data_IF_197812836190
#
_entry.id   IF_197812836190
#
_cell.length_a   1.000
_cell.length_b   1.000
_cell.length_c   1.000
_cell.angle_alpha   90.00
_cell.angle_beta   90.00
_cell.angle_gamma   90.00
#
_symmetry.space_group_name_H-M   'P 1'
#
loop_
_entity.id
_entity.type
_entity.pdbx_description
1 polymer ?
#
# COMPACT_ATOMS: atom_id res chain seq x y z
N UNK A 1 -59.30 15.85 22.23
CA UNK A 1 -58.47 14.56 22.94
C UNK A 1 -57.92 13.60 21.81
N UNK A 2 -57.87 14.35 20.42
CA UNK A 2 -56.83 14.01 19.24
C UNK A 2 -55.76 14.71 18.97
N UNK A 3 -55.21 15.34 19.50
CA UNK A 3 -54.11 15.90 19.02
C UNK A 3 -53.16 15.46 19.64
N UNK A 4 -53.22 14.28 21.13
CA UNK A 4 -52.81 13.81 21.73
C UNK A 4 -51.77 12.75 21.33
N UNK A 5 -52.65 11.87 20.59
CA UNK A 5 -53.02 11.16 19.96
C UNK A 5 -52.02 11.53 18.46
N UNK A 6 -52.37 12.19 17.26
CA UNK A 6 -51.31 12.49 16.45
C UNK A 6 -50.08 12.85 16.65
N UNK A 7 -49.87 13.92 17.62
CA UNK A 7 -48.12 13.87 18.44
C UNK A 7 -47.68 12.48 18.47
N UNK A 8 -48.08 11.99 19.25
CA UNK A 8 -47.75 10.76 19.69
C UNK A 8 -46.89 10.00 18.90
N UNK A 9 -47.93 9.74 17.20
CA UNK A 9 -47.76 8.96 16.52
C UNK A 9 -46.88 9.53 15.31
N UNK A 10 -46.61 10.76 15.16
CA UNK A 10 -45.74 11.42 14.13
C UNK A 10 -44.64 11.08 15.07
N UNK A 11 -44.40 11.19 16.84
CA UNK A 11 -43.07 11.26 17.33
C UNK A 11 -42.16 9.72 17.47
N UNK A 12 -43.17 8.55 17.09
CA UNK A 12 -42.61 7.51 16.70
C UNK A 12 -42.18 7.24 15.25
N UNK A 13 -43.29 7.56 14.04
CA UNK A 13 -42.57 7.80 13.65
C UNK A 13 -41.23 8.20 13.15
N UNK A 14 -40.82 9.86 13.48
CA UNK A 14 -40.05 10.05 13.84
C UNK A 14 -38.75 9.46 14.10
N UNK A 15 -38.84 8.62 15.29
CA UNK A 15 -38.08 7.88 15.68
C UNK A 15 -37.75 6.50 15.03
N UNK A 16 -38.42 6.12 13.89
CA UNK A 16 -38.38 4.59 13.86
C UNK A 16 -37.58 5.56 12.73
N UNK A 17 -37.59 6.74 11.61
CA UNK A 17 -37.22 6.90 10.86
C UNK A 17 -36.05 7.28 11.29
N UNK A 18 -35.26 7.78 12.33
CA UNK A 18 -34.34 8.09 13.03
C UNK A 18 -33.66 6.63 13.08
N UNK A 19 -34.07 5.74 13.26
CA UNK A 19 -33.52 4.85 13.82
C UNK A 19 -33.25 3.46 12.50
N UNK A 20 -33.95 3.61 11.54
CA UNK A 20 -33.90 2.95 10.20
C UNK A 20 -32.34 4.05 9.50
N UNK A 21 -32.74 5.25 9.40
CA UNK A 21 -31.47 5.97 9.31
C UNK A 21 -30.14 6.21 9.58
N UNK A 22 -30.04 5.52 10.94
CA UNK A 22 -28.88 5.26 11.90
C UNK A 22 -28.62 3.65 11.35
N UNK A 23 -29.59 2.80 11.21
CA UNK A 23 -29.26 1.28 10.79
C UNK A 23 -28.68 1.38 8.90
N UNK A 24 -29.38 2.26 8.25
CA UNK A 24 -29.25 2.96 6.79
C UNK A 24 -27.39 3.49 6.71
N UNK A 25 -27.30 4.24 7.38
CA UNK A 25 -25.80 4.76 7.53
C UNK A 25 -25.18 3.50 8.00
N UNK A 26 -25.02 2.65 9.24
CA UNK A 26 -24.06 2.13 9.54
C UNK A 26 -23.72 0.79 8.74
N UNK A 27 -25.29 0.54 8.01
CA UNK A 27 -24.78 -0.63 6.80
C UNK A 27 -24.10 0.25 5.44
N UNK A 28 -24.11 1.17 4.95
CA UNK A 28 -23.51 1.76 3.60
C UNK A 28 -22.25 2.51 3.74
N UNK A 29 -22.12 3.39 5.57
CA UNK A 29 -21.20 4.04 5.64
C UNK A 29 -19.63 3.19 5.15
N UNK A 30 -19.67 2.04 5.28
CA UNK A 30 -18.27 1.22 4.82
C UNK A 30 -18.49 1.07 3.33
N UNK A 31 -18.97 1.08 2.92
CA UNK A 31 -18.98 0.96 1.21
C UNK A 31 -19.08 2.16 0.85
N UNK A 32 -20.04 3.37 0.98
CA UNK A 32 -19.37 4.69 0.69
C UNK A 32 -17.83 5.16 1.16
N UNK A 33 -17.58 4.87 2.27
CA UNK A 33 -16.14 5.18 2.56
C UNK A 33 -15.11 4.55 1.77
N UNK A 34 -15.27 3.30 1.70
CA UNK A 34 -14.45 2.22 0.45
C UNK A 34 -14.64 2.41 -1.14
N UNK A 35 -15.77 3.21 -1.39
CA UNK A 35 -16.13 3.88 -2.47
C UNK A 35 -15.29 5.21 -2.60
N UNK A 36 -15.25 6.59 -1.29
CA UNK A 36 -14.73 7.50 -1.71
C UNK A 36 -13.22 7.42 -1.38
N UNK A 37 -12.86 6.77 -1.09
CA UNK A 37 -11.72 5.68 -0.50
C UNK A 37 -10.58 5.41 -1.78
N UNK A 38 -11.56 4.79 -2.65
CA UNK A 38 -10.75 4.10 -3.95
C UNK A 38 -10.81 5.04 -4.99
N UNK A 39 -11.59 6.14 -4.81
CA UNK A 39 -11.57 7.31 -5.30
C UNK A 39 -10.47 8.46 -5.85
N UNK A 40 -10.43 8.98 -3.79
CA UNK A 40 -8.88 9.16 -3.62
C UNK A 40 -7.56 8.41 -4.26
N UNK A 41 -7.66 7.48 -4.00
CA UNK A 41 -5.98 6.59 -4.78
C UNK A 41 -6.50 6.65 -5.97
N UNK A 42 -7.65 6.46 -7.15
CA UNK A 42 -7.74 6.73 -8.31
C UNK A 42 -6.92 8.10 -8.71
N UNK A 43 -7.17 9.17 -8.19
CA UNK A 43 -6.82 10.50 -8.30
C UNK A 43 -5.49 10.73 -7.75
N UNK A 44 -5.07 10.04 -7.02
CA UNK A 44 -3.54 10.21 -6.43
C UNK A 44 -2.62 9.71 -7.13
N UNK A 45 -3.57 8.42 -8.12
CA UNK A 45 -2.52 7.31 -9.40
C UNK A 45 -2.71 8.47 -10.72
N UNK A 46 -3.55 9.07 -10.98
CA UNK A 46 -3.80 9.90 -11.88
C UNK A 46 -2.52 10.74 -11.70
N UNK A 47 -2.61 11.66 -10.67
CA UNK A 47 -1.76 12.95 -10.45
C UNK A 47 -0.27 12.21 -10.54
N UNK A 48 0.18 11.28 -9.78
CA UNK A 48 1.14 10.86 -9.67
C UNK A 48 1.75 10.12 -11.38
N UNK A 49 0.70 9.45 -12.00
CA UNK A 49 1.28 9.40 -13.39
C UNK A 49 1.32 10.73 -14.34
N UNK A 50 0.98 11.27 -13.97
CA UNK A 50 0.99 12.68 -14.52
C UNK A 50 2.38 13.22 -15.06
N UNK A 51 3.11 13.06 -13.50
CA UNK A 51 4.13 13.38 -12.93
C UNK A 51 5.21 12.56 -13.71
N UNK A 52 5.05 11.16 -13.80
CA UNK A 52 5.45 9.97 -14.83
C UNK A 52 5.56 10.49 -16.25
N UNK A 53 4.77 11.24 -16.96
CA UNK A 53 4.41 11.42 -17.82
C UNK A 53 4.92 12.81 -18.34
N UNK A 54 5.30 13.93 -17.65
CA UNK A 54 5.92 15.07 -17.55
C UNK A 54 7.35 14.77 -17.32
N UNK A 55 7.51 13.43 -16.83
CA UNK A 55 9.34 13.17 -16.36
C UNK A 55 9.78 13.58 -15.43
N UNK A 56 8.67 14.68 -14.49
CA UNK A 56 9.02 15.26 -13.36
C UNK A 56 9.12 14.46 -12.19
N UNK A 57 10.65 14.04 -12.28
CA UNK A 57 11.31 12.64 -11.32
C UNK A 57 11.02 13.10 -9.97
N UNK A 58 11.31 15.02 -9.75
CA UNK A 58 11.32 15.63 -8.44
C UNK A 58 10.07 15.37 -7.57
N UNK A 59 8.76 15.68 -8.81
CA UNK A 59 7.68 15.60 -8.28
C UNK A 59 6.99 14.11 -8.10
N UNK A 60 7.42 13.58 -8.82
CA UNK A 60 6.92 11.91 -8.46
C UNK A 60 7.60 11.06 -7.12
N UNK A 61 8.89 11.50 -7.15
CA UNK A 61 9.06 10.38 -5.78
C UNK A 61 8.24 10.79 -4.78
N UNK A 62 7.84 12.08 -3.94
CA UNK A 62 7.04 12.60 -3.08
C UNK A 62 5.63 11.41 -2.99
N UNK A 63 5.00 11.86 -4.59
CA UNK A 63 4.07 11.08 -4.89
C UNK A 63 3.90 9.48 -4.89
N UNK A 64 4.96 8.87 -5.16
CA UNK A 64 5.45 7.32 -4.99
C UNK A 64 5.39 7.04 -3.63
N UNK A 65 6.31 7.63 -2.71
CA UNK A 65 6.60 7.40 -0.95
C UNK A 65 4.95 7.00 -0.75
N UNK A 66 4.05 8.25 -0.54
CA UNK A 66 2.56 8.60 -0.05
C UNK A 66 1.78 7.58 -1.07
N UNK A 67 2.03 6.67 -1.81
CA UNK A 67 0.78 5.88 -2.23
C UNK A 67 1.85 4.61 -1.85
N UNK A 68 3.17 3.99 -1.84
CA UNK A 68 3.05 3.45 -1.53
C UNK A 68 3.09 3.10 -0.11
N UNK A 69 3.00 4.00 0.92
CA UNK A 69 2.53 3.90 2.64
C UNK A 69 0.94 3.73 2.80
N UNK A 70 0.43 3.83 1.58
CA UNK A 70 -0.97 3.82 1.40
C UNK A 70 -1.42 2.29 1.01
N UNK A 71 -0.92 1.59 0.13
CA UNK A 71 -0.83 0.29 -0.81
C UNK A 71 -0.27 -0.54 0.57
N UNK A 72 0.83 -0.45 1.00
CA UNK A 72 1.22 -0.88 2.63
C UNK A 72 -0.12 -1.32 3.57
N UNK A 73 -0.38 0.24 4.08
CA UNK A 73 -1.80 0.04 4.70
C UNK A 73 -2.96 -1.04 4.58
N UNK A 74 -2.97 -1.01 2.96
CA UNK A 74 -4.24 -1.85 2.75
C UNK A 74 -4.14 -3.30 1.69
N UNK A 75 -2.73 -3.85 2.01
CA UNK A 75 -2.27 -5.02 1.59
C UNK A 75 -2.68 -4.95 0.06
N UNK A 76 -2.32 -3.61 -0.58
CA UNK A 76 -2.83 -4.03 -2.00
C UNK A 76 -1.51 -4.69 -2.94
N UNK A 77 -1.13 -5.71 -3.07
CA UNK A 77 -0.16 -6.46 -3.64
C UNK A 77 0.59 -6.20 -4.96
N UNK A 78 -0.71 -5.86 -5.84
CA UNK A 78 -0.25 -5.04 -6.94
C UNK A 78 0.38 -3.61 -7.33
N UNK A 79 -0.15 -2.84 -6.59
CA UNK A 79 0.41 -1.43 -6.35
C UNK A 79 1.78 -1.25 -5.59
N UNK A 80 1.69 -2.20 -4.50
CA UNK A 80 2.72 -2.58 -4.11
C UNK A 80 4.19 -2.68 -5.13
N UNK A 81 4.17 -4.04 -5.60
CA UNK A 81 4.93 -4.05 -7.04
C UNK A 81 5.68 -2.93 -7.48
N UNK A 82 4.61 -2.51 -8.70
CA UNK A 82 3.83 -1.45 -9.26
C UNK A 82 4.97 -0.06 -8.59
N UNK A 83 5.23 0.23 -7.15
CA UNK A 83 5.33 1.21 -6.57
C UNK A 83 7.05 0.91 -6.22
N UNK A 84 7.23 -0.27 -5.98
CA UNK A 84 8.57 -0.44 -5.97
C UNK A 84 9.39 -0.44 -6.70
N UNK A 85 9.27 -0.97 -7.72
CA UNK A 85 9.81 -0.62 -8.94
C UNK A 85 10.21 0.75 -9.63
N UNK A 86 8.86 1.40 -9.33
CA UNK A 86 8.91 2.85 -9.80
C UNK A 86 10.09 3.51 -8.82
N UNK A 87 10.14 3.26 -7.31
CA UNK A 87 10.98 3.85 -6.69
C UNK A 87 12.36 3.65 -6.74
N UNK A 88 12.48 2.24 -7.04
CA UNK A 88 14.06 1.75 -7.64
C UNK A 88 14.85 2.60 -8.80
N UNK A 89 13.78 2.41 -9.89
CA UNK A 89 13.87 3.42 -10.83
C UNK A 89 14.26 4.86 -11.44
N UNK A 90 13.62 5.55 -9.65
CA UNK A 90 13.91 7.05 -8.93
C UNK A 90 15.52 6.99 -8.22
N UNK A 91 15.77 5.89 -8.06
CA UNK A 91 17.02 5.69 -7.15
C UNK A 91 16.69 5.55 -5.17
N UNK A 92 15.05 5.57 -4.90
CA UNK A 92 14.75 5.00 -3.87
C UNK A 92 14.82 3.77 -3.17
N UNK A 93 16.21 3.37 -3.48
CA UNK A 93 16.10 2.16 -3.22
C UNK A 93 15.80 1.30 -1.63
N UNK A 94 16.36 1.80 -0.78
CA UNK A 94 15.25 1.62 0.57
C UNK A 94 13.64 1.98 0.53
N UNK A 95 13.15 2.53 0.67
CA UNK A 95 11.97 2.15 0.21
C UNK A 95 11.21 1.60 -0.94
N UNK A 96 12.01 1.10 -1.91
CA UNK A 96 11.71 0.18 -2.92
C UNK A 96 11.56 -1.04 -2.16
N UNK A 97 12.29 -1.15 -0.83
CA UNK A 97 12.89 -2.58 -0.72
C UNK A 97 11.53 -2.96 0.53
N UNK A 98 11.57 -2.08 1.27
CA UNK A 98 10.38 -2.15 2.15
C UNK A 98 9.10 -2.74 1.40
N UNK A 99 8.75 -1.89 0.28
CA UNK A 99 7.30 -2.45 -0.16
C UNK A 99 7.23 -3.49 -0.90
N UNK A 100 8.76 -4.21 -0.82
CA UNK A 100 8.77 -5.60 -1.62
C UNK A 100 8.95 -6.51 -0.79
N UNK A 101 9.11 -6.17 0.63
CA UNK A 101 9.21 -7.06 1.67
C UNK A 101 7.89 -7.17 2.24
N UNK A 102 7.22 -5.65 2.25
CA UNK A 102 5.88 -5.80 2.46
C UNK A 102 4.80 -6.42 1.67
N UNK A 103 5.12 -6.54 0.27
CA UNK A 103 4.42 -7.74 -0.29
C UNK A 103 4.56 -8.72 -0.27
N UNK A 104 5.97 -9.59 0.24
CA UNK A 104 6.58 -10.88 -0.14
C UNK A 104 5.50 -10.75 1.61
N UNK A 105 5.45 -10.24 2.79
CA UNK A 105 4.95 -10.77 3.82
C UNK A 105 3.29 -10.67 3.42
N UNK A 106 2.54 -10.16 2.71
CA UNK A 106 1.41 -10.52 1.94
C UNK A 106 1.28 -11.82 1.47
N UNK A 107 1.86 -12.17 0.39
CA UNK A 107 1.96 -13.09 -0.56
C UNK A 107 2.19 -15.28 0.44
N UNK A 108 3.52 -14.78 0.89
CA UNK A 108 4.54 -15.91 1.58
C UNK A 108 4.56 -15.90 2.86
N UNK A 109 3.95 -14.63 3.48
CA UNK A 109 4.19 -14.41 4.99
C UNK A 109 5.21 -14.14 5.76
N UNK A 110 5.94 -14.34 6.67
CA UNK A 110 7.07 -14.04 7.67
C UNK A 110 8.05 -14.83 8.06
N UNK A 111 9.43 -15.30 7.38
CA UNK A 111 9.92 -15.72 7.51
C UNK A 111 11.10 -15.23 9.11
N UNK A 112 11.24 -16.75 10.24
CA UNK A 112 11.79 -16.11 11.00
C UNK A 112 13.41 -15.86 10.47
N UNK A 113 14.26 -15.04 11.33
CA UNK A 113 15.50 -14.29 10.81
C UNK A 113 15.54 -13.82 9.63
N UNK A 114 14.41 -13.69 9.55
CA UNK A 114 14.17 -12.75 7.50
C UNK A 114 14.55 -11.14 7.75
N UNK A 115 15.64 -10.69 6.80
CA UNK A 115 15.77 -9.49 6.36
C UNK A 115 14.85 -8.54 6.12
N UNK A 116 14.57 -7.61 7.13
CA UNK A 116 13.08 -6.16 6.67
C UNK A 116 13.47 -5.37 6.15
N UNK A 117 14.85 -5.31 5.37
CA UNK A 117 14.59 -3.86 4.44
C UNK A 117 15.91 -3.33 5.49
N UNK A 118 16.51 -3.64 6.63
CA UNK A 118 17.24 -2.68 7.52
C UNK A 118 18.76 -1.91 6.75
N UNK A 119 18.71 -1.11 6.91
CA UNK A 119 19.78 -0.39 6.74
C UNK A 119 21.37 -1.12 6.85
N UNK A 120 21.95 -1.46 6.02
CA UNK A 120 23.23 -2.71 5.90
C UNK A 120 24.16 -2.19 5.78
N UNK A 121 24.49 -0.79 5.33
CA UNK A 121 25.39 0.50 4.86
C UNK A 121 26.14 -0.02 6.11
N UNK A 122 27.75 -0.47 6.04
CA UNK A 122 28.66 -0.42 6.73
C UNK A 122 29.20 -1.91 7.33
N UNK A 123 27.93 -2.73 7.12
CA UNK A 123 27.91 -4.47 7.24
C UNK A 123 28.19 -5.35 5.80
N UNK A 124 29.26 -6.26 6.66
CA UNK A 124 29.69 -7.52 5.62
C UNK A 124 28.25 -8.38 5.25
N UNK A 125 27.99 -8.24 4.05
CA UNK A 125 26.84 -9.29 3.98
C UNK A 125 27.42 -10.67 3.25
N UNK A 126 27.38 -11.52 4.13
CA UNK A 126 27.73 -13.15 3.90
C UNK A 126 26.07 -13.47 2.81
N UNK A 127 26.44 -13.86 1.53
CA UNK A 127 25.50 -14.06 0.82
C UNK A 127 26.20 -15.72 0.57
N UNK A 128 25.73 -16.77 1.46
CA UNK A 128 25.68 -17.93 1.19
C UNK A 128 24.33 -18.80 -0.01
N UNK A 129 25.25 -19.16 -1.13
CA UNK A 129 24.43 -19.89 -2.10
C UNK A 129 24.41 -21.17 -2.04
N UNK A 130 23.06 -21.58 -1.81
CA UNK A 130 22.78 -22.68 -1.42
C UNK A 130 22.74 -23.55 -2.91
N UNK A 131 23.69 -24.11 -3.63
CA UNK A 131 23.85 -24.75 -4.93
C UNK A 131 22.68 -26.04 -5.08
N UNK A 132 21.52 -26.03 -4.84
CA UNK A 132 20.34 -26.84 -4.76
C UNK A 132 19.68 -26.08 -6.53
N UNK A 133 19.75 -25.65 -7.01
CA UNK A 133 19.12 -25.66 -8.14
C UNK A 133 19.61 -24.67 -9.54
N UNK A 134 19.75 -25.53 -10.71
CA UNK A 134 20.36 -24.61 -11.75
C UNK A 134 20.10 -23.11 -11.91
N UNK A 135 19.09 -22.45 -11.64
CA UNK A 135 18.26 -21.44 -11.41
C UNK A 135 18.70 -20.60 -10.17
N UNK A 136 19.30 -20.86 -9.34
CA UNK A 136 20.16 -20.35 -8.01
C UNK A 136 21.18 -19.49 -8.04
N UNK A 137 22.09 -19.61 -9.30
CA UNK A 137 22.78 -18.76 -9.49
C UNK A 137 22.97 -17.51 -10.24
N UNK A 138 21.65 -17.75 -11.40
CA UNK A 138 21.34 -16.51 -12.19
C UNK A 138 20.71 -15.30 -10.97
N UNK A 139 19.67 -15.81 -10.53
CA UNK A 139 19.18 -15.35 -9.72
C UNK A 139 20.03 -14.45 -8.70
N UNK A 140 21.06 -15.23 -7.68
CA UNK A 140 22.56 -15.15 -6.98
C UNK A 140 22.94 -13.71 -7.75
N UNK A 141 23.24 -13.77 -9.07
CA UNK A 141 24.22 -13.08 -9.94
C UNK A 141 23.60 -11.60 -9.95
N UNK A 142 21.89 -11.44 -10.53
CA UNK A 142 21.06 -10.40 -10.22
C UNK A 142 20.80 -9.88 -8.93
N UNK A 143 20.95 -10.45 -8.09
CA UNK A 143 20.62 -9.92 -6.64
C UNK A 143 22.55 -9.61 -5.93
N UNK A 144 23.02 -10.22 -6.36
CA UNK A 144 24.31 -9.31 -6.21
C UNK A 144 24.83 -8.23 -6.86
N UNK A 145 24.10 -8.09 -7.64
CA UNK A 145 24.43 -6.67 -8.82
C UNK A 145 23.49 -5.93 -8.32
N UNK A 146 22.40 -6.27 -7.52
CA UNK A 146 21.62 -5.23 -6.73
C UNK A 146 22.24 -4.47 -5.99
N UNK A 147 22.41 -5.25 -4.82
CA UNK A 147 23.53 -5.33 -3.67
C UNK A 147 24.54 -4.79 -3.84
N UNK A 148 25.20 -4.95 -4.80
CA UNK A 148 26.84 -4.10 -5.19
C UNK A 148 26.51 -3.14 -5.49
N UNK A 149 25.41 -2.17 -6.04
CA UNK A 149 25.38 -0.82 -6.56
C UNK A 149 24.18 -0.22 -5.31
N UNK A 150 23.77 -0.82 -4.23
CA UNK A 150 23.43 -0.03 -3.04
C UNK A 150 24.49 0.26 -2.50
N UNK A 151 25.31 -0.74 -2.00
CA UNK A 151 26.46 -0.85 -1.37
C UNK A 151 27.61 0.00 -1.91
N UNK A 152 28.02 0.70 -2.99
CA UNK A 152 29.14 1.37 -3.93
C UNK A 152 28.99 2.71 -3.40
N UNK A 153 28.08 3.23 -2.56
CA UNK A 153 28.01 4.49 -2.09
C UNK A 153 29.14 4.73 -1.01
#
# INVERSE_FOLDING_TARGET
>A
MEASQLLRRVRRFVALAGYNYKVWFRRHRRQLFLRWRDGDIADQMADYRRSIEARDWSAALPKALALGSIAKSRREVHLLDELSKALMRMGAYGPAAELKIARRHIVEGRADGEWLGQDISGQVLLVDLMETEKQGLATAIHHASSVGRALAR
#
